data_IF_878544661095
#
_entry.id   IF_878544661095
#
_cell.length_a   1.000
_cell.length_b   1.000
_cell.length_c   1.000
_cell.angle_alpha   90.00
_cell.angle_beta   90.00
_cell.angle_gamma   90.00
#
_symmetry.space_group_name_H-M   'P 1'
#
loop_
_entity.id
_entity.type
_entity.pdbx_description
1 polymer ?
#
# COMPACT_ATOMS: atom_id res chain seq x y z
N UNK A 1 3.51 27.37 -13.62
CA UNK A 1 4.06 26.96 -12.11
C UNK A 1 5.24 27.26 -12.51
N UNK A 2 6.37 27.43 -11.34
CA UNK A 2 7.39 27.63 -11.91
C UNK A 2 8.39 27.04 -10.85
N UNK A 3 9.76 26.31 -11.18
CA UNK A 3 10.09 24.72 -11.14
C UNK A 3 11.15 24.89 -9.87
N UNK A 4 11.71 26.39 -10.10
CA UNK A 4 13.12 26.83 -9.53
C UNK A 4 12.16 27.12 -7.91
N UNK A 5 10.82 27.48 -7.78
CA UNK A 5 10.41 27.86 -6.56
C UNK A 5 10.20 26.31 -5.48
N UNK A 6 9.62 25.37 -6.27
CA UNK A 6 9.53 24.14 -6.06
C UNK A 6 10.50 23.26 -5.40
N UNK A 7 11.63 23.42 -6.14
CA UNK A 7 12.78 22.92 -5.33
C UNK A 7 13.69 23.44 -4.37
N UNK A 8 13.61 24.98 -3.93
CA UNK A 8 13.88 25.51 -3.13
C UNK A 8 13.07 24.94 -1.42
N UNK A 9 11.26 25.16 -1.84
CA UNK A 9 10.52 24.65 -0.49
C UNK A 9 11.00 23.29 -0.37
N UNK A 10 10.92 22.04 -0.89
CA UNK A 10 11.43 21.11 -0.67
C UNK A 10 12.74 20.80 0.16
N UNK A 11 13.76 21.73 -0.16
CA UNK A 11 15.06 21.48 0.86
C UNK A 11 14.72 22.13 2.12
N UNK A 12 13.75 23.32 2.19
CA UNK A 12 13.54 23.68 3.82
C UNK A 12 12.65 22.92 4.22
N UNK A 13 11.82 21.84 3.67
CA UNK A 13 10.74 21.38 4.53
C UNK A 13 11.16 20.22 4.94
N UNK A 14 12.72 19.80 5.37
CA UNK A 14 13.42 18.67 5.23
C UNK A 14 12.48 17.22 4.29
N UNK A 15 12.51 17.53 3.36
CA UNK A 15 12.01 16.24 2.67
C UNK A 15 13.28 15.10 2.17
N UNK A 16 14.13 14.92 3.05
CA UNK A 16 15.08 14.15 2.69
C UNK A 16 14.47 12.99 3.10
N UNK A 17 13.14 12.15 2.45
CA UNK A 17 12.66 10.61 2.19
C UNK A 17 13.85 9.45 1.88
N UNK A 18 14.98 10.00 1.52
CA UNK A 18 15.43 8.88 0.24
C UNK A 18 16.73 8.68 0.37
N UNK A 19 17.69 9.06 1.31
CA UNK A 19 19.18 8.55 1.90
C UNK A 19 19.11 7.53 2.78
N UNK A 20 17.83 6.52 2.63
CA UNK A 20 18.00 5.22 3.20
C UNK A 20 17.16 4.25 3.25
N UNK A 21 16.20 4.54 2.03
CA UNK A 21 14.92 3.94 2.03
C UNK A 21 15.24 2.36 1.79
N UNK A 22 14.59 1.90 2.34
CA UNK A 22 14.64 0.17 2.02
C UNK A 22 14.17 -0.09 0.93
N UNK A 23 15.37 -1.21 0.06
CA UNK A 23 15.06 -1.62 -1.43
C UNK A 23 13.40 -2.25 -1.81
N UNK A 24 13.10 -1.62 -2.33
CA UNK A 24 11.73 -1.78 -2.81
C UNK A 24 11.22 -3.27 -3.36
N UNK A 25 11.38 -4.26 -2.97
CA UNK A 25 11.52 -5.59 -3.23
C UNK A 25 10.33 -6.05 -3.69
N UNK A 26 10.32 -6.69 -4.61
CA UNK A 26 8.49 -7.64 -4.77
C UNK A 26 7.85 -8.45 -3.74
N UNK A 27 6.77 -8.29 -3.80
CA UNK A 27 6.15 -9.28 -2.91
C UNK A 27 6.86 -10.95 -2.71
N UNK A 28 6.75 -11.08 -1.81
CA UNK A 28 6.99 -12.79 -1.10
C UNK A 28 8.83 -12.97 -1.73
N UNK A 29 10.02 -11.68 -1.95
CA UNK A 29 10.99 -11.60 -1.79
C UNK A 29 11.65 -12.31 -0.56
N UNK A 30 13.15 -13.19 -1.21
CA UNK A 30 13.15 -13.74 0.45
C UNK A 30 14.29 -12.73 0.82
N UNK A 31 14.99 -12.78 2.01
CA UNK A 31 15.76 -12.10 2.47
C UNK A 31 16.66 -10.98 1.23
N UNK A 32 17.68 -10.37 2.34
CA UNK A 32 18.15 -9.86 0.84
C UNK A 32 19.49 -10.26 0.07
N UNK A 33 20.00 -10.62 1.15
CA UNK A 33 21.39 -11.61 1.00
C UNK A 33 20.77 -12.88 -0.11
N UNK A 34 19.76 -13.47 0.04
CA UNK A 34 19.26 -15.07 -0.25
C UNK A 34 18.47 -14.57 -1.64
N UNK A 35 17.80 -13.18 -1.91
CA UNK A 35 17.32 -12.88 -2.93
C UNK A 35 18.31 -12.54 -4.08
N UNK A 36 19.10 -12.03 -3.78
CA UNK A 36 20.85 -11.06 -4.24
C UNK A 36 21.04 -12.61 -4.78
N UNK A 37 21.21 -13.40 -4.04
CA UNK A 37 21.89 -14.79 -4.37
C UNK A 37 21.60 -15.87 -5.58
N UNK A 38 19.88 -15.89 -5.29
CA UNK A 38 19.01 -16.29 -6.21
C UNK A 38 18.40 -16.11 -7.78
N UNK A 39 18.29 -14.40 -7.22
CA UNK A 39 17.80 -13.98 -8.51
C UNK A 39 18.56 -13.77 -9.49
N UNK A 40 17.93 -14.60 -10.97
CA UNK A 40 18.41 -14.30 -12.27
C UNK A 40 18.17 -13.16 -12.93
N UNK A 41 17.61 -12.16 -12.27
CA UNK A 41 16.90 -10.70 -13.20
C UNK A 41 17.05 -11.40 -14.62
N UNK A 42 16.31 -12.47 -14.60
CA UNK A 42 15.46 -12.66 -16.39
C UNK A 42 13.93 -12.16 -15.92
N UNK A 43 13.25 -11.01 -15.24
CA UNK A 43 12.39 -10.27 -15.88
C UNK A 43 10.97 -10.82 -15.51
N UNK A 44 10.64 -12.16 -15.81
CA UNK A 44 9.98 -12.76 -15.96
C UNK A 44 8.35 -12.78 -14.83
N UNK A 45 8.98 -12.30 -13.90
CA UNK A 45 8.30 -11.73 -12.17
C UNK A 45 7.80 -10.67 -13.01
N UNK A 46 8.40 -9.28 -13.61
CA UNK A 46 8.15 -7.85 -14.16
C UNK A 46 7.15 -8.18 -14.92
N UNK A 47 7.33 -9.13 -16.07
CA UNK A 47 6.37 -9.38 -17.32
C UNK A 47 4.73 -10.29 -16.67
N UNK A 48 4.85 -10.89 -15.77
CA UNK A 48 4.22 -11.73 -14.91
C UNK A 48 3.03 -10.98 -13.88
N UNK A 49 3.60 -10.03 -14.12
CA UNK A 49 2.76 -9.05 -13.31
C UNK A 49 1.43 -8.18 -13.64
N UNK A 50 0.21 -8.43 -13.27
CA UNK A 50 -0.98 -8.10 -14.16
C UNK A 50 -1.29 -6.38 -13.66
N UNK A 51 -0.83 -5.86 -12.97
CA UNK A 51 -1.02 -4.31 -11.87
C UNK A 51 0.24 -3.74 -12.38
N UNK A 52 1.07 -4.43 -13.10
CA UNK A 52 2.60 -3.33 -13.61
C UNK A 52 2.77 -2.88 -12.62
N UNK A 53 3.08 -3.64 -11.33
CA UNK A 53 3.58 -2.56 -10.37
C UNK A 53 5.49 -3.27 -9.71
N UNK A 54 5.68 -4.03 -11.24
CA UNK A 54 7.02 -4.43 -10.93
C UNK A 54 7.79 -3.88 -11.85
N UNK A 55 9.13 -3.36 -12.14
CA UNK A 55 10.11 -2.76 -12.89
C UNK A 55 11.73 -3.12 -12.56
N UNK A 56 12.47 -3.53 -13.23
CA UNK A 56 13.66 -3.60 -13.33
C UNK A 56 14.80 -2.19 -13.09
N UNK A 57 15.21 -2.36 -11.64
CA UNK A 57 15.69 -1.30 -10.87
C UNK A 57 17.32 -1.36 -11.41
N UNK A 58 17.54 -0.22 -10.86
CA UNK A 58 19.28 0.32 -11.29
C UNK A 58 20.45 -1.22 -11.03
N UNK A 59 19.85 -1.86 -9.69
CA UNK A 59 20.96 -2.79 -9.60
C UNK A 59 20.32 -3.99 -10.69
N UNK A 60 19.50 -4.51 -11.59
CA UNK A 60 19.10 -4.96 -12.57
C UNK A 60 18.22 -6.14 -11.84
N UNK A 61 17.73 -5.80 -10.34
CA UNK A 61 16.96 -6.50 -9.74
C UNK A 61 15.10 -6.01 -10.19
N UNK A 62 14.27 -6.91 -9.69
CA UNK A 62 13.58 -6.23 -9.98
C UNK A 62 12.56 -5.57 -8.57
N UNK A 63 12.29 -4.33 -8.50
CA UNK A 63 11.65 -3.59 -7.39
C UNK A 63 9.73 -3.16 -7.58
N UNK A 64 9.50 -3.21 -6.68
CA UNK A 64 7.70 -2.45 -6.53
C UNK A 64 7.76 -1.32 -6.69
N UNK A 65 7.09 -0.47 -7.58
CA UNK A 65 6.89 0.79 -8.13
C UNK A 65 5.48 1.06 -8.02
N UNK A 66 4.59 2.22 -6.98
CA UNK A 66 3.61 2.41 -7.32
C UNK A 66 3.23 3.47 -7.84
N UNK A 67 2.89 3.65 -9.34
CA UNK A 67 3.00 5.10 -10.38
C UNK A 67 1.20 4.88 -10.53
N UNK A 68 0.88 4.24 -10.86
CA UNK A 68 -0.58 3.89 -11.79
C UNK A 68 -1.24 2.80 -10.70
N UNK A 69 -1.12 1.66 -10.03
CA UNK A 69 -1.87 0.99 -9.51
C UNK A 69 -1.29 0.27 -7.77
N UNK A 70 -2.04 -0.59 -7.60
CA UNK A 70 -1.40 -1.16 -6.31
C UNK A 70 -1.05 -3.03 -6.26
N UNK A 71 -0.12 -3.46 -5.91
CA UNK A 71 -0.16 -4.82 -5.70
C UNK A 71 -1.46 -5.42 -4.94
N UNK A 72 -2.08 -6.56 -5.70
CA UNK A 72 -3.60 -6.84 -5.55
C UNK A 72 -3.36 -8.56 -4.49
N UNK A 73 -2.03 -8.89 -4.24
CA UNK A 73 -1.35 -9.93 -3.84
C UNK A 73 -1.61 -11.74 -4.60
N UNK A 74 -1.90 -11.31 -5.95
CA UNK A 74 -1.91 -12.19 -7.10
C UNK A 74 -1.08 -13.73 -7.04
N UNK A 75 -0.13 -13.19 -6.61
CA UNK A 75 0.93 -14.06 -6.91
C UNK A 75 1.52 -14.70 -8.04
N UNK A 76 0.91 -14.26 -8.76
CA UNK A 76 1.87 -14.47 -10.39
C UNK A 76 2.88 -14.19 -10.83
N UNK A 77 3.85 -12.95 -9.93
CA UNK A 77 5.01 -12.93 -9.95
C UNK A 77 6.02 -13.86 -9.44
N UNK A 78 5.53 -14.73 -8.05
CA UNK A 78 5.83 -15.73 -7.07
C UNK A 78 5.62 -16.94 -8.09
N UNK A 79 4.86 -17.01 -8.74
CA UNK A 79 4.51 -18.29 -9.68
C UNK A 79 5.25 -18.77 -10.51
N UNK A 80 5.98 -17.83 -11.47
CA UNK A 80 6.80 -17.65 -12.22
C UNK A 80 8.59 -17.44 -12.08
N UNK A 81 9.25 -17.32 -10.66
CA UNK A 81 10.04 -17.39 -10.65
C UNK A 81 10.19 -18.81 -10.23
N UNK A 82 11.32 -19.49 -10.89
CA UNK A 82 11.73 -20.53 -11.28
C UNK A 82 13.25 -20.68 -9.96
N UNK A 83 13.78 -19.52 -9.68
CA UNK A 83 14.76 -19.87 -9.03
C UNK A 83 14.64 -19.54 -7.45
N UNK A 84 13.48 -19.55 -7.22
CA UNK A 84 12.24 -19.55 -6.29
C UNK A 84 13.38 -18.23 -5.21
N UNK A 85 13.77 -17.12 -5.87
CA UNK A 85 14.10 -15.94 -5.23
C UNK A 85 12.73 -15.11 -4.74
N UNK A 86 11.59 -14.89 -5.69
CA UNK A 86 10.63 -15.05 -4.36
C UNK A 86 9.61 -16.36 -3.83
N UNK A 87 8.99 -16.46 -2.84
CA UNK A 87 8.70 -17.94 -2.41
C UNK A 87 7.61 -17.84 -1.39
N UNK A 88 6.48 -17.89 -1.63
CA UNK A 88 5.06 -16.98 -0.90
C UNK A 88 4.90 -18.21 0.14
N UNK A 89 5.40 -19.76 0.15
CA UNK A 89 5.39 -20.63 0.90
C UNK A 89 6.16 -20.30 2.32
N UNK A 90 7.38 -20.14 2.11
CA UNK A 90 8.98 -19.34 2.86
C UNK A 90 8.47 -18.52 3.42
N UNK A 91 7.63 -17.27 3.26
CA UNK A 91 7.99 -16.29 3.50
C UNK A 91 6.46 -16.04 4.35
N UNK A 92 5.29 -16.15 3.93
CA UNK A 92 3.72 -16.52 4.26
C UNK A 92 3.26 -14.60 3.69
N UNK A 93 4.05 -13.49 4.83
CA UNK A 93 3.85 -12.21 4.18
C UNK A 93 4.30 -11.86 3.11
N UNK A 94 3.57 -10.88 2.37
CA UNK A 94 3.78 -10.32 1.00
C UNK A 94 5.23 -9.88 1.11
N UNK A 95 5.20 -8.73 2.20
CA UNK A 95 6.18 -7.96 2.24
C UNK A 95 6.71 -8.15 3.73
N UNK A 96 8.01 -7.03 3.81
CA UNK A 96 8.92 -7.03 5.38
C UNK A 96 8.18 -6.16 6.09
N UNK A 97 7.39 -5.30 5.09
CA UNK A 97 7.20 -4.11 5.91
C UNK A 97 5.63 -3.77 5.92
N UNK A 98 5.54 -3.06 6.88
CA UNK A 98 3.90 -2.63 7.61
C UNK A 98 3.85 -1.05 7.64
N UNK A 99 2.92 -0.62 7.14
CA UNK A 99 2.78 0.58 7.46
C UNK A 99 2.01 1.06 8.57
N UNK A 100 2.44 2.02 9.41
CA UNK A 100 2.10 2.24 10.59
C UNK A 100 1.30 3.58 10.62
N UNK A 101 0.01 3.76 11.14
CA UNK A 101 -0.93 4.99 11.23
C UNK A 101 -0.37 6.10 12.64
N UNK A 102 0.11 7.15 12.02
CA UNK A 102 0.33 8.31 13.19
C UNK A 102 -0.89 8.99 13.91
N UNK A 103 -0.38 9.46 14.97
CA UNK A 103 -1.92 10.45 15.24
C UNK A 103 -1.67 11.87 14.35
N UNK A 104 -1.36 11.83 13.12
CA UNK A 104 -1.13 12.81 12.01
C UNK A 104 -2.69 12.36 11.25
N UNK A 105 -2.79 11.11 11.11
CA UNK A 105 -3.86 10.85 10.24
C UNK A 105 -5.03 11.15 10.08
N UNK A 106 -5.37 11.72 8.99
CA UNK A 106 -6.09 12.67 8.75
C UNK A 106 -7.69 12.02 8.90
N UNK A 107 -7.92 10.66 8.72
CA UNK A 107 -9.34 9.84 8.96
C UNK A 107 -9.03 9.81 10.33
N UNK A 108 -8.11 9.48 11.62
CA UNK A 108 -8.47 9.83 12.85
C UNK A 108 -8.56 10.86 13.55
N UNK A 109 -8.82 12.16 12.57
CA UNK A 109 -9.29 13.49 12.83
C UNK A 109 -10.65 13.63 12.02
N UNK A 110 -11.15 12.79 11.58
CA UNK A 110 -12.44 12.93 11.20
C UNK A 110 -12.16 13.37 9.97
N UNK A 111 -11.07 13.40 9.00
CA UNK A 111 -11.23 14.52 7.63
C UNK A 111 -11.39 13.29 7.02
N UNK A 112 -12.48 13.15 6.21
CA UNK A 112 -12.78 12.15 4.95
C UNK A 112 -12.57 13.07 3.52
N UNK A 113 -11.28 12.15 2.39
CA UNK A 113 -11.69 13.07 1.17
C UNK A 113 -12.84 12.60 0.83
N UNK A 114 -13.57 13.16 1.04
CA UNK A 114 -15.10 13.01 0.13
C UNK A 114 -14.94 13.80 -1.39
N UNK A 115 -14.86 12.67 -2.46
CA UNK A 115 -14.99 13.34 -3.65
C UNK A 115 -15.93 13.80 -4.33
N UNK A 116 -16.66 15.25 -4.54
CA UNK A 116 -17.78 15.62 -5.28
C UNK A 116 -17.71 15.25 -6.62
N UNK A 117 -18.80 14.29 -6.64
CA UNK A 117 -18.91 13.62 -8.32
C UNK A 117 -19.33 15.34 -8.76
N UNK A 118 -18.42 16.65 -9.09
CA UNK A 118 -19.14 17.64 -9.84
C UNK A 118 -19.32 16.65 -11.35
N UNK A 119 -20.55 16.45 -11.50
CA UNK A 119 -21.01 16.36 -13.29
C UNK A 119 -21.17 18.45 -13.36
N UNK A 120 -20.23 18.67 -14.51
CA UNK A 120 -20.46 19.72 -14.95
C UNK A 120 -22.11 19.45 -15.35
N UNK A 121 -23.31 19.86 -15.21
CA UNK A 121 -24.52 20.04 -15.43
C UNK A 121 -24.83 21.81 -15.00
N UNK A 122 -24.82 22.41 -15.89
CA UNK A 122 -25.58 23.83 -16.44
C UNK A 122 -26.46 23.62 -16.49
N UNK A 123 -27.24 23.61 -15.09
CA UNK A 123 -28.58 23.74 -15.01
C UNK A 123 -27.93 24.45 -13.47
N UNK A 124 -28.58 25.44 -13.49
CA UNK A 124 -28.38 26.45 -12.22
C UNK A 124 -30.20 26.29 -11.52
N UNK A 125 -30.40 25.32 -10.68
CA UNK A 125 -31.90 25.46 -10.00
C UNK A 125 -31.71 24.55 -9.10
N UNK A 126 -30.97 25.04 -8.01
CA UNK A 126 -31.19 25.61 -6.37
C UNK A 126 -32.29 23.96 -5.87
N UNK A 127 -31.27 22.99 -5.63
CA UNK A 127 -31.65 22.14 -4.40
C UNK A 127 -30.75 22.14 -3.34
N UNK A 128 -31.43 22.83 -2.02
CA UNK A 128 -30.30 22.86 -1.00
C UNK A 128 -30.72 21.11 -0.06
N UNK A 129 -30.01 20.31 -0.58
CA UNK A 129 -29.84 18.73 0.10
C UNK A 129 -29.50 19.26 1.37
N UNK A 130 -30.17 19.23 2.09
CA UNK A 130 -29.84 18.81 3.75
C UNK A 130 -29.04 17.49 3.77
N UNK A 131 -28.04 17.17 3.58
CA UNK A 131 -26.81 16.05 4.26
C UNK A 131 -27.60 15.67 5.65
N UNK A 132 -28.25 14.49 5.68
CA UNK A 132 -28.08 14.06 7.03
C UNK A 132 -26.69 14.26 7.63
N UNK A 133 -26.59 14.74 9.26
CA UNK A 133 -25.61 15.01 9.72
C UNK A 133 -25.86 13.63 10.50
N UNK A 134 -24.79 12.73 10.43
CA UNK A 134 -24.39 11.59 11.13
C UNK A 134 -23.87 10.18 10.49
N UNK A 135 -23.12 10.23 10.38
CA UNK A 135 -22.68 9.04 9.76
C UNK A 135 -22.31 8.72 11.84
N UNK A 136 -22.73 7.88 12.03
CA UNK A 136 -22.42 7.36 13.22
C UNK A 136 -21.15 6.27 12.92
N UNK A 137 -19.73 5.94 13.13
CA UNK A 137 -19.28 4.79 13.30
C UNK A 137 -20.01 4.28 14.36
N UNK A 138 -20.71 3.07 14.34
CA UNK A 138 -20.67 2.17 15.06
C UNK A 138 -19.84 1.40 15.16
N UNK A 139 -19.30 1.70 16.50
CA UNK A 139 -18.04 0.24 17.06
C UNK A 139 -19.00 -0.69 17.34
N UNK A 140 -19.13 -1.80 16.42
CA UNK A 140 -19.36 -3.02 17.24
C UNK A 140 -18.43 -3.35 18.29
N UNK A 141 -18.95 -3.28 19.60
CA UNK A 141 -18.28 -4.10 20.29
C UNK A 141 -18.49 -5.37 20.53
N UNK A 142 -17.28 -5.85 20.58
CA UNK A 142 -17.30 -7.54 20.38
C UNK A 142 -17.49 -8.08 22.03
N UNK A 143 -18.59 -8.01 21.92
CA UNK A 143 -18.88 -8.62 22.79
C UNK A 143 -19.42 -10.49 23.17
N UNK A 144 -18.58 -11.31 23.13
CA UNK A 144 -18.08 -12.49 22.52
C UNK A 144 -17.97 -13.12 23.90
N UNK A 145 -19.17 -13.44 24.97
CA UNK A 145 -19.14 -13.91 25.67
C UNK A 145 -18.15 -14.93 26.64
N UNK A 146 -18.05 -14.66 28.12
CA UNK A 146 -18.25 -15.17 28.69
C UNK A 146 -18.49 -16.35 28.87
N UNK A 147 -17.94 -17.75 28.57
CA UNK A 147 -18.69 -18.74 28.91
C UNK A 147 -17.77 -19.44 30.50
N UNK A 148 -18.28 -19.45 31.82
CA UNK A 148 -17.24 -19.62 32.69
C UNK A 148 -18.88 -21.43 33.05
N UNK A 149 -18.23 -22.49 32.25
CA UNK A 149 -18.48 -23.35 32.94
C UNK A 149 -17.69 -23.96 34.55
N UNK A 150 -18.84 -24.05 35.51
CA UNK A 150 -19.32 -24.28 36.70
C UNK A 150 -18.31 -25.58 36.73
N UNK A 151 -17.40 -25.52 37.53
CA UNK A 151 -16.86 -26.95 38.42
C UNK A 151 -17.84 -28.02 39.10
N UNK A 152 -17.82 -29.29 38.66
CA UNK A 152 -17.92 -30.16 39.66
C UNK A 152 -19.32 -30.35 40.10
N UNK A 153 -20.21 -31.67 39.87
CA UNK A 153 -20.29 -32.79 40.67
C UNK A 153 -20.91 -34.06 39.54
#
# INVERSE_FOLDING_TARGET
MNPSRRAFFRRIAGADHDRGAPVRRPPWALTEAEFVARCTRCDLCVQACPERVLQRGDGGFPEIVFTHGGCDFCAECAAVCEPRALDRDRRGAAFGWVATIGDACLSRRGVECRIGFYTASTDTSKKRHTVPRRCSCRSEESSARSSSAKLLS
#
